data_IF_745844552138
#
_entry.id   IF_745844552138
#
_cell.length_a   1.000
_cell.length_b   1.000
_cell.length_c   1.000
_cell.angle_alpha   90.00
_cell.angle_beta   90.00
_cell.angle_gamma   90.00
#
_symmetry.space_group_name_H-M   'P 1'
#
loop_
_entity.id
_entity.type
_entity.pdbx_description
1 polymer ?
#
# COMPACT_ATOMS: atom_id res chain seq x y z
N UNK A 1 -0.44 -2.97 9.91
CA UNK A 1 -0.50 -2.71 8.40
C UNK A 1 0.11 -1.86 8.44
N UNK A 2 0.72 -1.96 7.38
CA UNK A 2 1.69 -0.39 7.24
C UNK A 2 1.46 -0.06 5.72
N UNK A 3 0.70 1.11 5.52
CA UNK A 3 0.28 1.98 4.52
C UNK A 3 0.42 3.69 4.11
N UNK A 4 0.07 4.17 3.24
CA UNK A 4 0.23 5.44 2.90
C UNK A 4 -0.79 5.94 1.99
N UNK A 5 -1.53 5.39 2.33
CA UNK A 5 -3.17 6.17 2.18
C UNK A 5 -3.99 6.17 3.44
N UNK A 6 -4.05 7.44 3.86
CA UNK A 6 -4.74 7.63 5.25
C UNK A 6 -5.90 7.11 5.61
N UNK A 7 -6.51 7.68 4.00
CA UNK A 7 -8.01 7.56 4.40
C UNK A 7 -8.58 6.25 3.95
N UNK A 8 -7.64 5.23 3.46
CA UNK A 8 -7.95 3.72 2.78
C UNK A 8 -7.74 2.92 4.00
N UNK A 9 -6.75 3.62 5.36
CA UNK A 9 -6.73 2.77 6.34
C UNK A 9 -7.33 3.43 7.08
N UNK A 10 -7.62 4.27 7.63
CA UNK A 10 -9.45 4.74 8.33
C UNK A 10 -10.48 3.50 7.98
N UNK A 11 -10.70 4.30 6.62
CA UNK A 11 -11.62 3.17 6.05
C UNK A 11 -12.59 1.60 6.50
N UNK A 12 -10.57 1.00 6.18
CA UNK A 12 -10.19 -0.31 6.39
C UNK A 12 -10.28 -0.68 8.01
N UNK A 13 -10.21 0.05 8.79
CA UNK A 13 -9.92 0.07 10.48
C UNK A 13 -9.66 -1.37 10.91
N UNK A 14 -8.39 -1.70 10.01
CA UNK A 14 -7.50 -2.90 11.09
C UNK A 14 -7.16 -2.26 12.26
N UNK A 15 -6.96 -3.85 12.74
CA UNK A 15 -6.47 -3.63 14.68
C UNK A 15 -5.39 -2.80 14.80
N UNK A 16 -4.41 -2.71 13.85
CA UNK A 16 -3.03 -2.21 14.56
C UNK A 16 -2.30 -1.58 12.53
N UNK A 17 -2.26 -0.15 12.77
CA UNK A 17 -1.89 0.52 11.66
C UNK A 17 -0.85 1.49 11.76
N UNK A 18 0.03 1.35 10.73
CA UNK A 18 1.25 2.26 11.15
C UNK A 18 0.82 3.09 9.32
N UNK A 19 0.91 4.29 9.54
CA UNK A 19 0.64 4.97 8.02
C UNK A 19 2.35 5.67 8.06
N UNK A 20 2.70 6.01 6.98
CA UNK A 20 4.22 6.44 6.04
C UNK A 20 3.34 6.90 4.69
N UNK A 21 4.01 8.52 4.92
CA UNK A 21 3.42 9.59 4.12
C UNK A 21 4.34 9.54 3.16
N UNK A 22 4.37 8.51 2.55
CA UNK A 22 5.27 8.22 0.96
C UNK A 22 4.78 7.54 -0.06
N UNK A 23 5.06 7.89 -1.34
CA UNK A 23 4.17 7.52 -2.53
C UNK A 23 3.82 6.10 -1.98
N UNK A 24 2.17 5.81 -2.85
CA UNK A 24 2.00 4.78 -3.13
C UNK A 24 2.98 3.59 -3.72
N UNK A 25 3.21 2.32 -3.49
CA UNK A 25 4.18 1.56 -3.43
C UNK A 25 4.99 1.52 -3.17
N UNK A 26 5.14 2.74 -1.94
CA UNK A 26 6.79 2.75 -1.42
C UNK A 26 6.64 2.69 0.44
N UNK A 27 5.37 1.74 0.66
CA UNK A 27 5.12 2.03 1.86
C UNK A 27 6.29 1.57 3.36
N UNK A 28 7.23 1.10 2.46
CA UNK A 28 8.25 0.14 3.30
C UNK A 28 9.52 1.31 3.25
N UNK A 29 9.91 2.24 2.52
CA UNK A 29 11.03 3.30 1.94
C UNK A 29 11.12 2.99 0.76
N UNK A 30 12.30 4.10 0.67
CA UNK A 30 13.03 4.49 -0.38
C UNK A 30 13.42 3.83 -1.56
N UNK A 31 13.29 3.73 -2.66
CA UNK A 31 13.83 2.67 -3.56
C UNK A 31 15.30 2.86 -3.26
N UNK A 32 16.41 1.36 -3.41
CA UNK A 32 17.70 1.25 -2.97
C UNK A 32 18.30 2.33 -1.61
N UNK A 33 17.41 2.64 -0.69
CA UNK A 33 17.64 3.26 0.43
C UNK A 33 17.27 2.26 1.61
N UNK A 34 18.33 1.35 1.67
CA UNK A 34 18.22 -0.09 2.77
C UNK A 34 17.62 0.29 4.16
N UNK A 35 18.69 1.78 4.45
CA UNK A 35 18.61 2.69 5.99
C UNK A 35 17.61 2.53 6.16
N UNK A 36 16.67 3.58 5.32
CA UNK A 36 15.02 3.94 5.65
C UNK A 36 14.26 2.61 5.73
N UNK A 37 14.65 1.77 4.61
CA UNK A 37 13.71 0.91 4.63
C UNK A 37 13.73 -0.02 5.88
N UNK A 38 15.22 -0.25 6.04
CA UNK A 38 15.00 -0.87 7.23
C UNK A 38 14.41 -0.65 8.59
N UNK A 39 14.92 1.27 9.07
CA UNK A 39 14.59 2.10 9.96
C UNK A 39 12.36 2.03 9.91
N UNK A 40 12.12 1.72 9.00
CA UNK A 40 10.80 2.32 8.65
C UNK A 40 9.89 0.66 9.22
N UNK A 41 10.70 -0.44 8.68
CA UNK A 41 9.66 -1.82 8.99
C UNK A 41 10.31 -1.33 10.49
N UNK A 42 11.50 -1.60 11.44
CA UNK A 42 11.77 -1.62 12.89
C UNK A 42 10.91 -1.06 13.74
N UNK A 43 10.58 0.54 13.49
CA UNK A 43 9.66 1.62 13.84
C UNK A 43 7.91 0.75 13.78
N UNK A 44 8.12 0.17 12.98
CA UNK A 44 6.53 0.33 12.72
C UNK A 44 6.48 -1.27 13.28
N UNK A 45 6.88 -2.34 13.20
CA UNK A 45 6.83 -2.99 14.18
C UNK A 45 6.41 -3.12 16.15
N UNK A 46 8.09 -1.63 16.22
CA UNK A 46 7.58 -1.63 17.74
C UNK A 46 6.69 -0.61 17.88
N UNK A 47 5.98 0.14 16.79
CA UNK A 47 4.65 0.67 16.81
C UNK A 47 3.51 -0.58 17.10
N UNK A 48 3.23 -1.45 16.82
CA UNK A 48 2.16 -2.50 16.60
C UNK A 48 2.27 -3.27 18.06
N UNK A 49 4.00 -3.16 18.70
CA UNK A 49 3.60 -3.92 19.93
C UNK A 49 2.86 -3.20 20.47
N UNK A 50 3.06 -1.57 20.93
CA UNK A 50 2.98 -0.59 21.37
C UNK A 50 1.57 -0.25 22.03
N UNK A 51 0.36 -0.54 20.22
CA UNK A 51 -0.85 -0.56 20.25
C UNK A 51 -1.57 -1.19 20.62
N UNK A 52 -2.24 -0.55 21.65
CA UNK A 52 -3.05 -1.19 22.45
C UNK A 52 -5.07 -1.13 21.97
N UNK A 53 -5.40 0.14 21.16
CA UNK A 53 -6.67 0.53 20.99
C UNK A 53 -6.95 -0.07 19.35
N UNK A 54 -8.07 -1.57 19.26
CA UNK A 54 -8.10 -1.67 17.29
C UNK A 54 -8.79 -0.55 16.80
N UNK A 55 -8.06 0.23 15.68
CA UNK A 55 -8.35 0.96 14.84
C UNK A 55 -7.34 1.76 15.17
N UNK A 56 -6.31 2.06 16.00
CA UNK A 56 -4.93 2.96 16.12
C UNK A 56 -4.03 2.88 15.28
N UNK A 57 -4.22 4.40 14.31
CA UNK A 57 -3.35 4.39 13.52
C UNK A 57 -2.42 5.45 13.88
N UNK A 58 -0.84 4.69 14.14
CA UNK A 58 0.31 5.56 13.79
C UNK A 58 0.99 5.94 12.58
N UNK A 59 1.34 7.34 12.80
CA UNK A 59 1.92 8.21 11.91
C UNK A 59 3.68 7.98 12.35
N UNK A 60 4.16 7.17 11.58
CA UNK A 60 6.29 7.53 11.38
C UNK A 60 5.97 8.96 10.92
N UNK A 61 7.26 9.31 11.11
CA UNK A 61 7.62 11.06 11.02
C UNK A 61 9.09 10.24 9.71
N UNK A 62 8.86 9.86 8.67
CA UNK A 62 9.89 9.91 7.92
C UNK A 62 9.15 10.62 6.69
N UNK A 63 10.36 11.51 6.02
CA UNK A 63 10.34 12.69 4.72
C UNK A 63 10.57 11.54 3.76
N UNK A 64 10.04 11.74 2.52
CA UNK A 64 10.15 11.75 1.36
C UNK A 64 11.36 12.45 0.79
N UNK A 65 11.05 13.23 0.65
CA UNK A 65 12.18 14.29 -0.19
C UNK A 65 11.86 15.43 1.05
N UNK A 66 13.11 16.62 0.81
CA UNK A 66 12.99 17.91 0.99
C UNK A 66 11.55 18.62 1.33
N UNK A 67 10.63 18.87 0.18
CA UNK A 67 9.76 19.21 -0.14
C UNK A 67 8.60 18.13 -0.61
N UNK A 68 7.33 18.62 -0.76
CA UNK A 68 6.34 17.52 -0.86
C UNK A 68 6.02 17.52 -2.23
N UNK A 69 7.01 18.29 -3.49
CA UNK A 69 6.75 18.61 -4.58
C UNK A 69 6.29 17.22 -5.45
N UNK A 70 6.77 15.76 -4.90
CA UNK A 70 6.49 14.69 -5.24
C UNK A 70 4.78 14.40 -5.62
N UNK A 71 4.20 15.06 -4.37
CA UNK A 71 2.86 14.92 -4.32
C UNK A 71 1.93 14.93 -4.97
N UNK A 72 2.40 15.81 -6.25
CA UNK A 72 1.44 16.62 -7.60
C UNK A 72 1.65 15.53 -8.31
N UNK A 73 3.16 14.95 -8.56
CA UNK A 73 3.57 13.76 -9.77
C UNK A 73 2.86 12.76 -9.17
N UNK A 74 2.67 12.43 -7.69
CA UNK A 74 2.54 11.01 -7.93
C UNK A 74 0.25 10.97 -7.58
N UNK A 75 0.20 12.50 -6.87
CA UNK A 75 -1.36 12.55 -8.04
C UNK A 75 -1.70 12.94 -9.36
N UNK A 76 -1.13 12.85 -9.97
CA UNK A 76 -1.21 13.48 -11.84
C UNK A 76 -1.91 12.72 -12.67
N UNK A 77 -3.35 13.12 -12.68
CA UNK A 77 -3.75 12.43 -13.79
C UNK A 77 -3.88 12.45 -15.25
N UNK A 78 -2.76 13.23 -15.50
CA UNK A 78 -2.44 13.39 -17.35
C UNK A 78 -1.74 12.59 -17.33
N UNK A 79 -1.05 11.49 -17.27
CA UNK A 79 -0.65 10.14 -17.68
C UNK A 79 -2.36 9.35 -18.72
N UNK A 80 -1.89 8.80 -19.71
CA UNK A 80 -2.63 8.02 -19.88
C UNK A 80 -2.99 6.71 -19.33
N UNK A 81 -3.75 5.59 -19.65
CA UNK A 81 -4.10 4.93 -19.39
C UNK A 81 -3.33 3.26 -19.29
N UNK A 82 -2.27 3.47 -18.59
CA UNK A 82 -1.10 2.61 -19.09
C UNK A 82 -1.43 0.87 -18.41
N UNK A 83 -2.77 0.79 -17.87
CA UNK A 83 -3.11 -0.85 -17.63
C UNK A 83 -3.35 -1.46 -18.92
N UNK A 84 -3.02 -2.63 -18.76
CA UNK A 84 -3.53 -3.21 -20.04
C UNK A 84 -5.11 -3.29 -19.86
N UNK A 85 -5.03 -3.65 -21.97
CA UNK A 85 -6.35 -3.87 -21.93
C UNK A 85 -7.51 -4.85 -21.15
N UNK A 86 -8.86 -4.52 -20.51
CA UNK A 86 -9.22 -5.43 -20.06
C UNK A 86 -9.64 -6.54 -21.49
N UNK A 87 -9.09 -8.05 -21.01
CA UNK A 87 -9.59 -9.05 -21.39
C UNK A 87 -11.24 -9.73 -21.13
N UNK A 88 -11.81 -10.25 -22.21
CA UNK A 88 -13.29 -10.23 -22.11
C UNK A 88 -12.97 -12.11 -21.51
N UNK A 89 -11.77 -12.41 -21.64
CA UNK A 89 -11.54 -14.08 -21.41
C UNK A 89 -11.83 -14.00 -20.12
N UNK A 90 -12.50 -14.74 -19.70
CA UNK A 90 -12.59 -15.68 -17.94
C UNK A 90 -11.20 -15.89 -17.71
N UNK A 91 -10.29 -15.97 -16.49
CA UNK A 91 -9.33 -16.04 -15.98
C UNK A 91 -9.57 -17.60 -15.07
N UNK A 92 -9.07 -18.31 -14.99
CA UNK A 92 -9.19 -19.49 -13.94
C UNK A 92 -8.06 -19.60 -13.42
N UNK A 93 -8.00 -20.11 -12.34
CA UNK A 93 -6.59 -20.42 -11.42
C UNK A 93 -6.45 -21.70 -11.51
N UNK A 94 -7.60 -22.37 -12.36
CA UNK A 94 -6.91 -23.92 -12.71
C UNK A 94 -7.98 -24.22 -13.87
N UNK A 95 -7.39 -25.45 -15.13
CA UNK A 95 -8.09 -25.86 -16.10
C UNK A 95 -9.54 -26.41 -15.44
N UNK A 96 -9.11 -27.56 -14.14
CA UNK A 96 -10.43 -27.73 -13.35
C UNK A 96 -11.28 -26.53 -13.43
N UNK A 97 -11.14 -25.79 -12.55
CA UNK A 97 -11.65 -24.30 -12.19
C UNK A 97 -12.98 -23.61 -13.78
N UNK A 98 -11.83 -23.55 -14.34
CA UNK A 98 -12.82 -23.68 -15.76
C UNK A 98 -13.84 -24.60 -16.62
N UNK A 99 -13.41 -25.89 -16.30
CA UNK A 99 -13.85 -27.02 -16.29
C UNK A 99 -15.13 -27.13 -16.00
N UNK A 100 -15.47 -26.88 -14.38
CA UNK A 100 -16.51 -26.58 -13.50
C UNK A 100 -17.28 -25.48 -13.99
N UNK A 101 -16.90 -24.03 -14.23
CA UNK A 101 -17.93 -23.31 -14.69
C UNK A 101 -18.22 -23.65 -15.80
N UNK A 102 -18.08 -24.11 -16.47
CA UNK A 102 -18.52 -24.82 -17.78
C UNK A 102 -19.90 -25.73 -17.63
N UNK A 103 -19.87 -26.25 -16.48
CA UNK A 103 -20.97 -27.83 -16.72
C UNK A 103 -21.93 -26.71 -16.05
N UNK A 104 -23.69 -27.15 -16.29
CA UNK A 104 -24.80 -26.42 -15.89
C UNK A 104 -25.14 -26.54 -14.22
#
# INVERSE_FOLDING_TARGET
MIGSALDILEAGNAPRSVFVDYPLGHTVGRPFDRGNQRAIVDDALAAFELITRPGEIVQLDYRWSDNDAWKKEASNTKGGDTRSPRNSTPQYQTDTDRIAAAQP
#
